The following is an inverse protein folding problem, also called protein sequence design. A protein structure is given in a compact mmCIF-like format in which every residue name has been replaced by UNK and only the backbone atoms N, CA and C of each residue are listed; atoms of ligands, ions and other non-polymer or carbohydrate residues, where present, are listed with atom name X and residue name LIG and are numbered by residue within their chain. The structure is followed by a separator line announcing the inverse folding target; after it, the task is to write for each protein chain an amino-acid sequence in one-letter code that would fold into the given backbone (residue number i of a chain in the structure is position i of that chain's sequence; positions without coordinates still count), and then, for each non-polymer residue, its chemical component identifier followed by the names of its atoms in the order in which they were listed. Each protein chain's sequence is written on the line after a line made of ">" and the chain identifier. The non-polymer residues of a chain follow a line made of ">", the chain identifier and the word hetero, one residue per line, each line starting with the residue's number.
data_IF_048006363548
#
_entry.id   IF_048006363548
#
_cell.length_a   1.000
_cell.length_b   1.000
_cell.length_c   1.000
_cell.angle_alpha   90.00
_cell.angle_beta   90.00
_cell.angle_gamma   90.00
#
_symmetry.space_group_name_H-M   'P 1'
#
loop_
_entity.id
_entity.type
_entity.pdbx_description
1 polymer ?
#
# COMPACT_ATOMS: atom_id res chain seq x y z
N UNK A 1 0.87 -25.41 3.83
CA UNK A 1 0.20 -24.40 2.97
C UNK A 1 0.37 -23.00 3.52
N UNK A 2 1.00 -22.02 3.58
CA UNK A 2 1.35 -20.70 3.82
C UNK A 2 0.79 -19.75 2.97
N UNK A 3 0.58 -18.57 4.38
CA UNK A 3 -0.45 -17.87 3.60
C UNK A 3 0.38 -16.56 3.16
N UNK A 4 0.13 -15.67 2.22
CA UNK A 4 0.95 -14.79 1.90
C UNK A 4 1.48 -13.85 2.79
N UNK A 5 0.82 -13.79 3.82
CA UNK A 5 0.60 -13.10 5.13
C UNK A 5 1.62 -13.44 6.07
N UNK A 6 1.97 -14.68 6.11
CA UNK A 6 2.58 -15.58 6.87
C UNK A 6 4.30 -15.51 6.70
N UNK A 7 4.47 -16.02 5.21
CA UNK A 7 5.40 -15.87 4.32
C UNK A 7 5.85 -14.24 4.53
N UNK A 8 5.10 -13.25 4.22
CA UNK A 8 5.91 -11.90 4.17
C UNK A 8 6.44 -11.63 6.05
N UNK A 9 5.63 -11.84 7.07
CA UNK A 9 6.10 -11.72 8.23
C UNK A 9 7.60 -12.48 8.47
N UNK A 10 7.97 -13.49 7.98
CA UNK A 10 8.89 -14.71 8.19
C UNK A 10 9.78 -13.89 7.75
N UNK A 11 9.85 -13.49 6.32
CA UNK A 11 10.71 -12.43 5.54
C UNK A 11 11.05 -11.27 6.33
N UNK A 12 10.36 -10.55 6.98
CA UNK A 12 10.65 -9.51 7.79
C UNK A 12 11.35 -9.81 8.93
N UNK A 13 10.84 -10.79 9.73
CA UNK A 13 11.34 -10.99 10.64
C UNK A 13 12.77 -11.14 10.74
N UNK A 14 13.36 -12.09 9.38
CA UNK A 14 14.69 -12.97 9.44
C UNK A 14 15.62 -11.47 9.15
N UNK A 15 15.06 -10.66 8.67
CA UNK A 15 15.70 -9.13 8.23
C UNK A 15 15.60 -8.28 9.79
N UNK A 16 14.81 -8.34 10.48
CA UNK A 16 15.12 -7.60 11.79
C UNK A 16 13.98 -6.21 11.51
N UNK A 17 13.43 -6.41 9.95
CA UNK A 17 12.52 -5.16 9.42
C UNK A 17 10.62 -5.18 10.13
N UNK A 18 10.58 -4.05 9.83
CA UNK A 18 9.25 -3.46 10.44
C UNK A 18 8.60 -3.44 8.96
N UNK A 19 6.74 -2.98 8.90
CA UNK A 19 6.03 -3.02 7.87
C UNK A 19 5.28 -1.94 8.58
N UNK A 20 4.26 -0.83 7.27
CA UNK A 20 3.30 -0.31 7.53
C UNK A 20 2.64 -0.48 6.43
N UNK A 21 1.51 0.44 6.43
CA UNK A 21 0.81 0.87 4.98
C UNK A 21 -0.13 2.40 5.23
N UNK A 22 0.51 2.46 3.86
CA UNK A 22 -0.70 4.13 3.72
C UNK A 22 -1.73 3.51 2.49
N UNK A 23 -3.30 3.95 2.54
CA UNK A 23 -4.20 3.21 2.01
C UNK A 23 -5.01 4.42 2.33
N UNK A 24 -5.63 4.17 0.63
CA UNK A 24 -6.28 5.41 0.29
C UNK A 24 -7.91 4.53 -0.06
N UNK A 25 -7.71 3.66 -1.07
CA UNK A 25 -9.21 2.83 -1.80
C UNK A 25 -9.80 1.76 -0.86
N UNK A 26 -8.55 1.07 -0.22
CA UNK A 26 -8.41 0.05 0.46
C UNK A 26 -8.99 -0.03 1.69
N UNK A 27 -9.06 1.57 2.66
CA UNK A 27 -9.52 1.93 3.59
C UNK A 27 -8.83 1.09 4.91
N UNK A 28 -7.53 0.54 4.56
CA UNK A 28 -7.44 0.03 5.79
C UNK A 28 -7.46 -1.78 5.65
N UNK A 29 -7.93 -2.57 4.55
CA UNK A 29 -7.72 -3.72 4.32
C UNK A 29 -6.23 -4.50 4.50
N UNK A 30 -5.33 -3.46 4.15
CA UNK A 30 -4.23 -4.26 3.79
C UNK A 30 -3.36 -4.45 4.84
N UNK A 31 -3.69 -3.09 6.18
CA UNK A 31 -3.31 -3.57 7.41
C UNK A 31 -4.05 -4.70 8.45
N UNK A 32 -5.35 -4.76 7.90
CA UNK A 32 -5.86 -5.79 8.36
C UNK A 32 -5.58 -7.20 8.40
N UNK A 33 -4.80 -7.26 7.04
CA UNK A 33 -4.21 -8.54 6.28
C UNK A 33 -3.32 -8.78 7.28
N UNK A 34 -2.45 -7.13 7.12
CA UNK A 34 -0.70 -8.14 8.30
C UNK A 34 -1.43 -8.34 9.24
N UNK A 35 -2.35 -8.04 9.96
CA UNK A 35 -2.87 -7.95 11.50
C UNK A 35 -3.41 -9.49 11.49
N UNK A 36 -3.91 -10.31 10.67
CA UNK A 36 -4.48 -11.74 10.71
C UNK A 36 -3.99 -12.37 11.47
N UNK A 37 -2.74 -12.64 11.88
CA UNK A 37 -1.78 -13.77 12.33
C UNK A 37 -1.71 -12.85 13.76
N UNK A 38 -2.32 -13.81 15.27
CA UNK A 38 -1.54 -13.81 16.18
C UNK A 38 0.47 -13.46 16.35
N UNK A 39 0.44 -12.29 16.87
CA UNK A 39 2.09 -11.60 17.15
C UNK A 39 2.69 -10.61 15.86
N UNK A 40 1.29 -10.01 15.75
CA UNK A 40 1.51 -9.25 14.54
C UNK A 40 2.87 -8.03 14.83
N UNK A 41 2.15 -7.31 15.85
CA UNK A 41 3.02 -6.69 16.81
C UNK A 41 4.52 -6.87 16.60
N UNK A 42 5.20 -8.23 16.35
CA UNK A 42 7.03 -8.02 16.13
C UNK A 42 6.93 -7.57 14.58
N UNK A 43 6.22 -7.68 13.84
CA UNK A 43 6.60 -6.83 12.77
C UNK A 43 5.88 -5.46 11.98
N UNK A 44 4.74 -5.58 12.26
CA UNK A 44 3.45 -4.34 12.09
C UNK A 44 3.57 -3.36 13.15
N UNK A 45 3.89 -1.85 12.32
CA UNK A 45 3.37 -1.14 13.38
C UNK A 45 2.41 0.20 13.21
N UNK A 46 1.43 -0.51 12.31
CA UNK A 46 0.55 0.38 12.21
C UNK A 46 0.36 0.77 10.88
N UNK A 47 -0.70 1.85 10.24
CA UNK A 47 -1.45 1.82 8.89
C UNK A 47 -1.92 3.33 8.80
N UNK A 48 -1.64 4.15 7.86
CA UNK A 48 -2.44 5.52 7.81
C UNK A 48 -3.22 5.31 6.49
N UNK A 49 -4.83 5.49 7.07
CA UNK A 49 -5.52 5.61 6.24
C UNK A 49 -6.30 7.37 5.84
N UNK A 50 -5.50 7.77 4.29
CA UNK A 50 -5.90 8.81 3.82
C UNK A 50 -6.30 9.07 2.76
N UNK A 51 -7.74 8.65 3.23
CA UNK A 51 -9.09 8.61 2.23
C UNK A 51 -9.00 9.90 1.29
N UNK A 52 -9.02 11.35 2.24
CA UNK A 52 -9.06 12.32 0.87
C UNK A 52 -7.44 12.33 0.71
N UNK A 53 -7.73 13.24 -0.55
CA UNK A 53 -6.67 13.86 -1.26
C UNK A 53 -5.67 15.03 0.03
N UNK A 54 -6.46 15.56 0.32
CA UNK A 54 -5.54 16.48 1.60
C UNK A 54 -4.48 15.79 2.39
N UNK A 55 -5.36 14.51 2.65
CA UNK A 55 -4.72 14.25 3.95
C UNK A 55 -3.56 13.30 3.45
N UNK A 56 -3.04 13.10 2.13
CA UNK A 56 -2.15 12.44 1.61
C UNK A 56 -1.32 13.38 1.47
N UNK A 57 -1.23 14.22 1.32
CA UNK A 57 0.02 15.55 1.55
C UNK A 57 0.34 15.83 3.06
N UNK A 58 -1.09 16.39 4.07
CA UNK A 58 -0.81 17.22 5.21
C UNK A 58 -0.56 15.68 6.13
N UNK A 59 -0.55 14.37 5.62
CA UNK A 59 -0.29 13.02 6.76
C UNK A 59 1.04 12.70 6.20
N UNK A 60 0.82 12.18 4.73
CA UNK A 60 1.53 11.46 4.43
C UNK A 60 3.03 12.09 3.64
N UNK A 61 3.13 13.37 3.70
CA UNK A 61 3.84 14.38 2.99
C UNK A 61 4.44 14.12 1.64
N UNK A 62 2.72 13.53 0.54
CA UNK A 62 3.02 13.70 -0.76
C UNK A 62 2.86 15.20 -1.18
N UNK A 63 3.83 15.27 -2.04
CA UNK A 63 3.67 17.31 -2.26
C UNK A 63 2.34 17.28 -3.47
N UNK A 64 2.05 18.21 -2.67
CA UNK A 64 1.05 18.90 -3.98
C UNK A 64 0.83 18.80 -5.27
N UNK A 65 1.95 19.31 -5.35
CA UNK A 65 2.56 19.69 -7.14
C UNK A 65 2.20 17.97 -7.68
N UNK A 66 2.90 16.88 -6.77
CA UNK A 66 2.46 15.65 -7.68
C UNK A 66 1.11 15.00 -7.99
N UNK A 67 0.31 15.76 -6.67
CA UNK A 67 -1.34 15.43 -6.81
C UNK A 67 -1.65 16.24 -8.37
N UNK A 68 -1.34 17.28 -7.93
CA UNK A 68 -1.55 17.94 -9.03
C UNK A 68 -1.37 18.17 -10.93
N UNK A 69 0.07 17.62 -10.97
CA UNK A 69 0.69 16.85 -12.01
C UNK A 69 -0.33 15.52 -12.76
N UNK A 70 0.12 14.84 -11.33
CA UNK A 70 -0.10 13.29 -11.94
C UNK A 70 -1.52 12.94 -11.39
N UNK A 71 -1.96 13.16 -10.93
CA UNK A 71 -3.65 12.93 -10.40
C UNK A 71 -2.97 12.34 -8.85
N UNK A 72 -3.88 11.92 -8.02
CA UNK A 72 -4.43 11.13 -6.96
C UNK A 72 -4.06 9.71 -7.00
N UNK A 73 -4.54 9.29 -8.28
CA UNK A 73 -4.69 7.83 -8.91
C UNK A 73 -3.92 7.75 -9.63
N UNK A 74 -2.60 7.31 -9.64
CA UNK A 74 -1.03 7.78 -10.32
C UNK A 74 -0.26 7.28 -9.86
N UNK A 75 0.85 6.07 -10.26
CA UNK A 75 2.03 5.62 -9.69
C UNK A 75 2.91 6.78 -8.69
N UNK A 76 3.26 7.96 -9.28
CA UNK A 76 3.75 8.94 -8.58
C UNK A 76 3.03 9.23 -6.97
N UNK A 77 1.60 9.64 -6.98
CA UNK A 77 0.89 9.41 -6.23
C UNK A 77 1.61 7.93 -5.07
N UNK A 78 1.52 6.94 -5.88
CA UNK A 78 1.29 6.21 -4.75
C UNK A 78 2.87 5.15 -4.47
N UNK A 79 3.73 5.75 -5.43
CA UNK A 79 4.81 5.79 -4.70
C UNK A 79 5.34 7.16 -3.82
N UNK A 80 5.18 8.03 -3.85
CA UNK A 80 5.33 9.01 -2.74
C UNK A 80 4.29 9.13 -1.29
N UNK A 81 3.26 7.91 -1.34
CA UNK A 81 2.80 7.88 -0.47
C UNK A 81 3.19 6.87 0.53
N UNK A 82 4.19 5.75 -0.56
CA UNK A 82 4.76 4.61 0.41
C UNK A 82 6.09 5.46 0.94
N UNK A 83 7.07 6.54 0.44
CA UNK A 83 7.80 7.35 1.17
C UNK A 83 7.49 7.72 2.64
N UNK A 84 6.22 8.56 2.38
CA UNK A 84 6.32 9.30 3.66
C UNK A 84 5.54 8.45 4.81
N UNK A 85 5.11 7.02 4.32
CA UNK A 85 4.56 6.27 5.15
C UNK A 85 5.99 5.72 5.79
N UNK A 86 7.26 5.32 5.44
CA UNK A 86 7.93 4.91 5.73
C UNK A 86 8.89 6.04 6.31
N UNK A 87 8.34 7.25 6.57
CA UNK A 87 8.93 8.10 7.64
C UNK A 87 8.07 8.37 8.79
N UNK A 88 6.79 8.21 8.79
CA UNK A 88 5.47 8.80 9.71
C UNK A 88 5.34 7.83 10.44
N UNK A 89 5.70 6.20 9.82
CA UNK A 89 4.97 5.24 10.24
C UNK A 89 6.86 4.93 11.63
N UNK A 90 7.99 5.45 10.58
CA UNK A 90 9.18 4.95 11.14
C UNK A 90 9.39 3.12 10.87
N UNK A 91 9.19 2.78 9.61
CA UNK A 91 9.34 1.34 9.01
C UNK A 91 10.27 1.25 8.45
N UNK A 92 10.88 -0.16 7.61
CA UNK A 92 11.53 -0.67 7.19
C UNK A 92 10.81 -0.61 5.65
N UNK A 93 9.53 -1.27 5.53
CA UNK A 93 8.99 -1.49 4.68
C UNK A 93 7.46 -0.71 4.70
N UNK A 94 7.06 0.06 3.53
CA UNK A 94 5.75 0.82 3.36
C UNK A 94 4.62 -0.16 2.27
N UNK A 95 3.63 -0.10 2.60
CA UNK A 95 2.89 -0.42 1.49
C UNK A 95 1.80 0.77 0.93
N UNK A 96 1.70 1.37 0.14
CA UNK A 96 0.48 2.47 -0.13
C UNK A 96 -0.55 1.60 -1.52
N UNK A 97 -1.43 2.18 -1.15
CA UNK A 97 -2.53 1.59 -2.27
C UNK A 97 -3.56 2.54 -2.57
N UNK A 98 -3.38 2.88 -3.60
CA UNK A 98 -4.61 4.43 -3.94
C UNK A 98 -5.24 3.49 -5.56
N UNK A 99 -6.62 4.40 -5.67
CA UNK A 99 -7.21 3.63 -6.87
C UNK A 99 -8.77 4.22 -7.08
N UNK A 100 -9.53 3.77 -8.28
CA UNK A 100 -10.40 3.88 -8.09
C UNK A 100 -11.06 2.53 -8.34
N UNK A 101 -12.04 2.11 -7.20
CA UNK A 101 -12.42 0.92 -6.64
C UNK A 101 -14.02 1.19 -7.28
N UNK A 102 -14.82 1.91 -7.61
CA UNK A 102 -16.29 2.41 -7.92
C UNK A 102 -17.07 2.23 -6.93
N UNK A 103 -18.42 2.29 -7.50
CA UNK A 103 -19.26 2.20 -8.77
C UNK A 103 -18.48 3.44 -10.11
N UNK A 104 -18.65 3.98 -9.37
CA UNK A 104 -18.29 5.40 -10.04
C UNK A 104 -16.47 5.59 -10.53
N UNK A 105 -15.99 6.31 -11.60
CA UNK A 105 -14.72 6.53 -11.85
C UNK A 105 -13.93 7.78 -11.39
N UNK A 106 -12.65 6.89 -10.48
CA UNK A 106 -12.21 8.36 -10.47
C UNK A 106 -10.98 8.74 -11.05
N UNK A 107 -10.83 9.67 -11.72
CA UNK A 107 -9.57 10.03 -12.53
C UNK A 107 -9.36 9.02 -13.48
N UNK A 108 -9.61 7.21 -13.18
CA UNK A 108 -9.00 6.35 -14.34
C UNK A 108 -10.24 5.63 -13.97
N UNK A 109 -10.53 4.62 -15.52
CA UNK A 109 -11.51 3.74 -15.03
C UNK A 109 -11.64 3.18 -13.38
N UNK A 110 -13.17 2.38 -13.36
CA UNK A 110 -13.19 1.67 -11.99
C UNK A 110 -12.50 0.20 -12.53
N UNK A 111 -11.52 0.35 -11.28
CA UNK A 111 -10.82 -0.99 -11.06
C UNK A 111 -9.45 -1.15 -11.85
N UNK A 112 -8.97 0.59 -11.56
CA UNK A 112 -8.07 0.28 -11.53
C UNK A 112 -7.26 1.00 -10.42
N UNK A 113 -6.46 0.53 -9.91
CA UNK A 113 -5.12 0.32 -8.04
C UNK A 113 -4.22 0.35 -8.93
N UNK A 114 -3.95 1.48 -7.68
CA UNK A 114 -1.87 1.29 -7.92
C UNK A 114 -1.45 0.93 -6.96
N UNK A 115 -0.11 0.05 -6.43
CA UNK A 115 0.29 -0.33 -5.30
C UNK A 115 1.40 -0.19 -5.40
N UNK A 116 2.13 0.26 -4.27
CA UNK A 116 3.61 0.76 -4.38
C UNK A 116 4.15 0.51 -2.96
N UNK A 117 5.43 0.02 -2.94
CA UNK A 117 6.35 -0.25 -1.92
C UNK A 117 7.86 -0.09 -1.90
N UNK A 118 7.56 0.86 -0.99
CA UNK A 118 9.29 1.21 -0.36
C UNK A 118 9.82 0.60 0.58
N UNK A 119 10.96 -0.42 0.36
CA UNK A 119 12.23 -0.70 1.55
C UNK A 119 13.39 0.22 1.46
N UNK A 120 14.27 -0.20 2.47
CA UNK A 120 15.40 0.22 2.32
C UNK A 120 16.63 0.75 1.40
N UNK A 121 16.36 -0.55 0.42
CA UNK A 121 17.18 -0.75 -0.78
C UNK A 121 16.28 -0.34 -1.95
N UNK A 122 15.18 -0.73 -2.16
CA UNK A 122 14.26 -0.66 -3.38
C UNK A 122 13.06 -0.20 -3.64
N UNK A 123 11.96 0.60 -4.57
CA UNK A 123 10.93 0.89 -4.65
C UNK A 123 10.72 0.13 -5.88
N UNK A 124 9.44 -0.31 -5.42
CA UNK A 124 8.46 -0.86 -6.82
C UNK A 124 6.88 -0.38 -7.11
N UNK A 125 6.24 -0.23 -7.89
CA UNK A 125 4.99 0.27 -8.33
C UNK A 125 4.26 -0.81 -9.17
N UNK A 126 2.96 -0.70 -8.96
CA UNK A 126 2.51 -1.57 -10.40
C UNK A 126 0.88 -0.36 -10.42
N UNK A 127 0.37 -0.71 -11.32
CA UNK A 127 -0.82 -0.44 -11.86
C UNK A 127 -1.52 -1.78 -12.10
N UNK A 128 -3.02 -1.87 -11.63
CA UNK A 128 -3.86 -2.91 -11.63
C UNK A 128 -4.83 -2.63 -12.30
N UNK A 129 -5.22 -3.45 -13.31
CA UNK A 129 -6.92 -3.59 -13.88
C UNK A 129 -7.48 -4.47 -13.21
N UNK A 130 -8.50 -4.59 -12.37
CA UNK A 130 -8.95 -5.42 -11.56
C UNK A 130 -10.40 -5.42 -11.94
N UNK A 131 -10.60 -6.55 -11.85
CA UNK A 131 -12.33 -6.90 -12.59
C UNK A 131 -13.37 -7.14 -11.35
N UNK A 132 -14.67 -6.69 -11.15
CA UNK A 132 -15.67 -7.07 -9.94
C UNK A 132 -16.12 -5.85 -9.99
N UNK A 133 -16.92 -6.26 -8.80
CA UNK A 133 -17.65 -4.58 -7.79
C UNK A 133 -16.30 -4.28 -6.90
N UNK A 134 -17.11 -3.30 -6.38
CA UNK A 134 -16.09 -2.25 -5.41
C UNK A 134 -16.02 -3.24 -4.19
N UNK A 135 -16.47 -4.38 -4.03
CA UNK A 135 -15.52 -5.50 -2.86
C UNK A 135 -14.56 -6.19 -3.27
N UNK A 136 -15.14 -6.82 -4.25
CA UNK A 136 -13.90 -7.39 -5.14
C UNK A 136 -12.47 -6.90 -5.64
N UNK A 137 -12.69 -5.66 -6.08
CA UNK A 137 -11.93 -4.85 -6.64
C UNK A 137 -10.52 -4.38 -5.39
N UNK A 138 -11.33 -3.94 -4.50
CA UNK A 138 -10.31 -3.43 -3.46
C UNK A 138 -9.84 -5.07 -2.25
N UNK A 139 -10.57 -6.10 -2.34
CA UNK A 139 -9.64 -7.26 -2.04
C UNK A 139 -8.79 -7.67 -2.96
N UNK A 140 -9.12 -7.58 -4.36
CA UNK A 140 -8.12 -8.04 -5.09
C UNK A 140 -6.86 -7.23 -4.97
N UNK A 141 -7.29 -5.91 -4.56
CA UNK A 141 -5.89 -4.62 -4.52
C UNK A 141 -5.24 -5.03 -3.97
N UNK A 142 -5.72 -5.30 -1.92
CA UNK A 142 -5.15 -5.59 -1.03
C UNK A 142 -4.15 -7.32 -1.26
N UNK A 143 -4.61 -8.14 -2.22
CA UNK A 143 -4.02 -9.23 -2.24
C UNK A 143 -2.63 -9.13 -3.78
N UNK A 144 -2.74 -8.05 -4.29
CA UNK A 144 -2.09 -7.42 -5.03
C UNK A 144 -1.19 -7.20 -4.36
N UNK A 145 -1.00 -6.01 -3.49
CA UNK A 145 -0.49 -5.24 -2.48
C UNK A 145 0.68 -6.26 -1.71
N UNK A 146 0.41 -7.31 -1.39
CA UNK A 146 0.67 -7.74 -0.31
C UNK A 146 1.84 -9.09 -1.54
N UNK A 147 1.61 -9.43 -2.25
CA UNK A 147 2.38 -9.75 -3.27
C UNK A 147 3.40 -8.91 -3.92
N UNK A 148 3.42 -7.75 -3.90
CA UNK A 148 4.21 -6.92 -4.16
C UNK A 148 5.65 -6.02 -3.42
N UNK A 149 4.31 -6.18 -1.98
CA UNK A 149 5.33 -6.31 -0.56
C UNK A 149 6.65 -7.73 -0.53
N UNK A 150 5.59 -9.17 -0.80
CA UNK A 150 6.51 -10.68 -0.86
C UNK A 150 8.33 -10.19 -1.79
N UNK A 151 7.70 -9.71 -2.89
CA UNK A 151 8.51 -9.47 -4.16
C UNK A 151 9.60 -8.08 -3.76
N UNK A 152 9.00 -6.73 -3.27
CA UNK A 152 9.49 -6.08 -2.78
C UNK A 152 11.18 -6.63 -1.71
N UNK A 153 10.22 -6.79 -0.55
CA UNK A 153 11.78 -7.51 0.53
C UNK A 153 12.76 -8.51 -0.17
N UNK A 154 12.33 -9.12 -1.52
CA UNK A 154 12.96 -10.55 -1.63
C UNK A 154 13.91 -9.82 -2.68
N UNK A 155 13.57 -8.88 -3.47
CA UNK A 155 14.49 -7.83 -4.21
C UNK A 155 15.46 -7.07 -3.57
N UNK A 156 15.32 -6.78 -2.32
CA UNK A 156 15.99 -5.91 -1.54
C UNK A 156 17.23 -6.44 -0.67
#
# INVERSE_FOLDING_TARGET
>A
DETIERVIRRELESRGWTIGTAESATGGLVGRRLTSLPGASATFRGSVVAYASDLKTSILGVPESTIDEHGVVSEATAEAMALGARAVLGVDVAVAVTGSAGPEPLEQPVGTMIVAVATPTTSMVRTLHLPGDRERVRAYAATGALHLVLRAILDS
#
